data_IF_635507121261
#
_entry.id   IF_635507121261
#
_cell.length_a   1.000
_cell.length_b   1.000
_cell.length_c   1.000
_cell.angle_alpha   90.00
_cell.angle_beta   90.00
_cell.angle_gamma   90.00
#
_symmetry.space_group_name_H-M   'P 1'
#
loop_
_entity.id
_entity.type
_entity.pdbx_description
1 polymer ?
#
# COMPACT_ATOMS: atom_id res chain seq x y z
N UNK A 1 3.56 -1.16 15.56
CA UNK A 1 4.91 -0.52 14.62
C UNK A 1 5.36 0.48 14.86
N UNK A 2 6.92 -0.03 14.96
CA UNK A 2 7.74 1.03 14.61
C UNK A 2 8.66 1.82 13.60
N UNK A 3 7.54 1.80 12.55
CA UNK A 3 8.12 2.53 11.29
C UNK A 3 9.24 3.66 11.27
N UNK A 4 10.53 3.68 10.95
CA UNK A 4 10.81 4.78 11.41
C UNK A 4 10.74 5.71 9.91
N UNK A 5 10.27 5.28 8.54
CA UNK A 5 9.79 6.98 7.76
C UNK A 5 8.33 7.09 8.16
N UNK A 6 7.41 6.37 8.71
CA UNK A 6 6.50 7.24 9.76
C UNK A 6 7.02 8.15 10.60
N UNK A 7 7.81 7.92 11.43
CA UNK A 7 8.32 9.01 12.73
C UNK A 7 8.60 9.83 12.23
N UNK A 8 9.66 9.98 11.18
CA UNK A 8 10.23 11.37 10.48
C UNK A 8 9.07 11.98 9.66
N UNK A 9 8.17 10.74 8.89
CA UNK A 9 7.20 12.03 8.49
C UNK A 9 6.23 12.51 9.27
N UNK A 10 5.90 11.90 10.24
CA UNK A 10 5.13 12.72 11.78
C UNK A 10 5.94 13.92 12.09
N UNK A 11 7.36 14.11 12.36
CA UNK A 11 8.02 15.17 13.13
C UNK A 11 8.15 15.86 11.86
N UNK A 12 8.17 15.86 10.49
CA UNK A 12 8.20 16.49 9.34
C UNK A 12 6.85 17.24 9.64
N UNK A 13 5.92 16.88 9.08
CA UNK A 13 4.32 17.61 9.08
C UNK A 13 4.17 18.26 10.04
N UNK A 14 4.92 18.15 11.79
CA UNK A 14 4.66 18.72 12.83
C UNK A 14 5.18 19.77 12.79
N UNK A 15 6.64 20.13 12.31
CA UNK A 15 7.29 21.12 11.75
C UNK A 15 6.30 22.49 10.88
N UNK A 16 5.40 21.65 10.40
CA UNK A 16 4.60 22.69 9.32
C UNK A 16 5.11 23.01 8.21
N UNK A 17 6.19 22.01 7.43
CA UNK A 17 6.87 22.17 6.59
C UNK A 17 6.49 21.21 5.39
N UNK A 18 5.76 21.59 4.31
CA UNK A 18 4.88 21.21 3.33
C UNK A 18 5.98 21.00 2.43
N UNK A 19 6.43 19.84 2.17
CA UNK A 19 7.28 20.08 1.10
C UNK A 19 6.97 18.63 0.32
N UNK A 20 6.54 19.09 -1.17
CA UNK A 20 5.72 18.19 -1.92
C UNK A 20 6.46 16.82 -2.25
N UNK A 21 8.07 17.25 -2.76
CA UNK A 21 8.94 16.20 -2.77
C UNK A 21 9.30 15.19 -1.69
N UNK A 22 9.19 15.30 -0.30
CA UNK A 22 9.40 15.01 0.67
C UNK A 22 8.01 14.16 0.79
N UNK A 23 7.21 14.24 0.67
CA UNK A 23 6.07 13.63 0.47
C UNK A 23 5.71 12.43 -0.55
N UNK A 24 5.92 12.82 -1.77
CA UNK A 24 5.89 11.63 -2.52
C UNK A 24 6.99 10.95 -2.42
N UNK A 25 8.16 11.06 -2.11
CA UNK A 25 9.22 10.26 -1.36
C UNK A 25 9.29 9.02 -0.01
N UNK A 26 8.23 10.11 0.72
CA UNK A 26 7.85 8.61 1.68
C UNK A 26 6.79 8.02 1.07
N UNK A 27 5.85 8.52 0.52
CA UNK A 27 4.74 7.43 0.21
C UNK A 27 5.13 6.69 -0.92
N UNK A 28 6.49 6.52 -1.58
CA UNK A 28 7.22 5.82 -2.39
C UNK A 28 7.86 4.68 -1.54
N UNK A 29 8.80 5.08 -0.48
CA UNK A 29 8.99 4.52 0.62
C UNK A 29 8.25 3.53 1.53
N UNK A 30 6.99 4.02 1.89
CA UNK A 30 6.00 3.30 2.06
C UNK A 30 5.72 2.27 1.52
N UNK A 31 5.44 2.19 0.48
CA UNK A 31 4.23 1.34 -0.65
C UNK A 31 5.47 0.25 -0.98
N UNK A 32 6.78 0.34 -0.98
CA UNK A 32 8.20 -0.40 -0.70
C UNK A 32 8.00 -1.05 0.49
N UNK A 33 7.65 -0.67 1.68
CA UNK A 33 8.19 -1.30 2.82
C UNK A 33 7.19 -1.92 3.37
N UNK A 34 7.67 -3.37 3.52
CA UNK A 34 6.96 -4.59 3.95
C UNK A 34 6.69 -4.43 5.41
N UNK A 35 7.22 -3.24 5.91
CA UNK A 35 6.84 -3.14 7.45
C UNK A 35 5.45 -2.41 7.43
N UNK A 36 5.55 -1.56 6.40
CA UNK A 36 4.22 -0.42 6.12
C UNK A 36 2.85 -1.39 5.86
N UNK A 37 3.39 -2.35 4.86
CA UNK A 37 2.65 -3.14 4.37
C UNK A 37 3.06 -4.05 4.39
N UNK A 38 2.30 -5.23 4.88
CA UNK A 38 2.81 -7.11 4.82
C UNK A 38 2.52 -7.70 3.36
N UNK A 39 1.56 -7.84 2.62
CA UNK A 39 0.98 -7.71 1.19
C UNK A 39 0.56 -6.70 0.49
N UNK A 40 0.69 -6.58 -0.70
CA UNK A 40 0.40 -6.14 -1.92
C UNK A 40 -1.00 -5.23 -1.46
N UNK A 41 -2.03 -6.68 -1.16
CA UNK A 41 -3.11 -5.95 -0.64
C UNK A 41 -3.61 -5.02 -0.04
N UNK A 42 -2.67 -4.65 1.16
CA UNK A 42 -3.05 -4.00 1.78
C UNK A 42 -2.76 -2.37 1.77
N UNK A 43 -2.32 -2.47 0.53
CA UNK A 43 -1.80 -1.28 -0.12
C UNK A 43 -3.27 -0.55 -0.42
N UNK A 44 -4.36 -1.60 -0.86
CA UNK A 44 -5.71 -1.15 -1.82
C UNK A 44 -6.38 0.06 -0.62
N UNK A 45 -6.48 -0.66 0.88
CA UNK A 45 -7.32 0.58 1.96
C UNK A 45 -6.26 1.38 1.92
N UNK A 46 -4.94 1.45 1.74
CA UNK A 46 -4.21 3.22 1.61
C UNK A 46 -4.65 4.03 0.62
N UNK A 47 -4.65 3.54 -0.52
CA UNK A 47 -4.87 4.04 -1.85
C UNK A 47 -6.34 4.91 -1.79
N UNK A 48 -7.74 3.80 -1.48
CA UNK A 48 -8.91 4.37 -1.28
C UNK A 48 -9.04 5.49 -0.65
N UNK A 49 -8.41 5.08 1.05
CA UNK A 49 -8.52 6.14 2.08
C UNK A 49 -7.72 7.13 1.89
N UNK A 50 -6.61 7.01 1.20
CA UNK A 50 -5.74 8.82 1.38
C UNK A 50 -6.05 9.23 -0.11
N UNK A 51 -6.24 8.62 -1.07
CA UNK A 51 -5.69 8.99 -2.32
C UNK A 51 -7.41 8.81 -2.75
N UNK A 52 -8.06 8.43 -2.08
CA UNK A 52 -9.19 8.15 -3.36
C UNK A 52 -8.99 7.18 -4.28
N UNK A 53 -7.93 6.53 -4.68
CA UNK A 53 -7.52 5.98 -5.64
C UNK A 53 -8.03 4.42 -6.08
N UNK A 54 -8.61 4.19 -6.94
CA UNK A 54 -8.41 3.18 -7.53
C UNK A 54 -7.81 2.04 -8.56
N UNK A 55 -7.03 0.90 -8.25
CA UNK A 55 -6.05 0.47 -9.21
C UNK A 55 -6.25 -1.07 -9.92
N UNK A 56 -6.52 -1.40 -10.78
CA UNK A 56 -6.81 -2.28 -11.72
C UNK A 56 -5.83 -3.84 -11.11
N UNK A 57 -6.06 -5.11 -11.02
CA UNK A 57 -5.91 -6.39 -10.13
C UNK A 57 -4.23 -5.99 -10.26
N UNK A 58 -4.09 -6.10 -11.75
CA UNK A 58 -2.48 -6.40 -12.30
C UNK A 58 -1.50 -5.00 -12.14
N UNK A 59 -2.16 -4.23 -11.51
CA UNK A 59 -1.05 -3.13 -10.61
C UNK A 59 -0.80 -2.96 -9.53
N UNK A 60 -2.25 -3.58 -8.45
CA UNK A 60 -1.90 -3.92 -7.29
C UNK A 60 -0.94 -5.43 -6.97
N UNK A 61 -1.00 -6.19 -8.08
CA UNK A 61 0.31 -7.08 -8.08
C UNK A 61 1.50 -6.94 -7.75
N UNK A 62 1.91 -5.44 -8.48
CA UNK A 62 3.34 -4.67 -8.36
C UNK A 62 3.57 -3.88 -7.29
N UNK A 63 4.26 -3.60 -6.40
CA UNK A 63 4.37 -2.39 -5.20
C UNK A 63 5.20 -1.11 -6.56
N UNK A 64 6.08 -1.87 -7.17
CA UNK A 64 6.53 -0.91 -8.07
C UNK A 64 5.69 -0.01 -9.44
N UNK A 65 4.98 -0.72 -9.90
CA UNK A 65 3.20 -0.45 -10.39
C UNK A 65 2.78 0.58 -9.80
N UNK A 66 2.31 0.25 -8.54
CA UNK A 66 1.79 0.73 -7.64
C UNK A 66 2.57 2.04 -7.13
N UNK A 67 3.28 2.55 -6.95
CA UNK A 67 4.49 3.62 -6.63
C UNK A 67 4.08 4.47 -7.69
N UNK A 68 5.03 3.68 -9.29
CA UNK A 68 5.26 4.44 -10.44
C UNK A 68 3.38 5.47 -10.64
N UNK A 69 2.51 4.56 -10.63
CA UNK A 69 1.19 5.01 -10.84
C UNK A 69 0.68 6.05 -9.78
N UNK A 70 0.77 6.20 -8.57
CA UNK A 70 0.48 7.03 -7.56
C UNK A 70 1.34 8.44 -7.57
N UNK A 71 2.60 8.23 -7.90
CA UNK A 71 3.89 9.15 -8.14
C UNK A 71 3.54 10.14 -9.24
N UNK A 72 3.16 9.50 -10.24
CA UNK A 72 2.62 10.16 -10.95
C UNK A 72 1.33 10.83 -11.08
N UNK A 73 0.68 10.00 -10.24
CA UNK A 73 -0.82 11.18 -10.23
C UNK A 73 -0.10 12.05 -8.84
N UNK A 74 0.43 11.93 -7.61
CA UNK A 74 1.08 12.90 -7.10
C UNK A 74 1.76 14.06 -7.69
N UNK A 75 2.84 13.53 -8.46
CA UNK A 75 3.57 14.70 -9.47
C UNK A 75 2.78 15.50 -10.13
N UNK A 76 1.70 15.84 -10.34
CA UNK A 76 0.74 15.96 -11.35
C UNK A 76 -0.08 17.21 -10.21
N UNK A 77 -0.29 16.76 -9.04
CA UNK A 77 -1.31 17.56 -7.94
C UNK A 77 -0.61 18.79 -7.81
N UNK A 78 -1.58 19.85 -6.92
CA UNK A 78 -1.01 21.13 -6.10
C UNK A 78 -0.57 21.06 -5.30
N UNK A 79 0.78 22.53 -5.12
CA UNK A 79 1.32 21.86 -3.90
C UNK A 79 0.42 21.93 -2.63
N UNK A 80 -0.41 23.15 -2.87
CA UNK A 80 -1.64 23.77 -1.63
C UNK A 80 -2.01 22.42 -1.03
N UNK A 81 -2.21 21.34 -1.59
CA UNK A 81 -3.52 19.95 -1.54
C UNK A 81 -2.41 19.10 -0.57
N UNK A 82 -1.31 19.41 -0.67
CA UNK A 82 0.15 18.36 0.43
C UNK A 82 -0.19 18.28 1.57
N UNK A 83 -0.55 19.92 2.28
CA UNK A 83 -0.81 19.68 3.79
C UNK A 83 -1.86 19.28 4.57
N UNK A 84 -3.01 19.20 3.11
CA UNK A 84 -4.39 17.83 3.76
C UNK A 84 -3.73 16.63 3.17
N UNK A 85 -2.83 15.84 2.46
CA UNK A 85 -2.75 14.94 2.00
C UNK A 85 -1.71 14.27 3.19
N UNK A 86 -1.06 15.27 3.88
CA UNK A 86 -0.04 14.40 4.63
C UNK A 86 -0.66 14.42 6.01
N UNK A 87 -1.56 15.07 6.46
CA UNK A 87 -2.51 14.50 7.62
C UNK A 87 -3.68 13.67 7.32
N UNK A 88 -3.77 12.90 6.22
CA UNK A 88 -4.70 12.21 5.99
C UNK A 88 -3.73 10.94 5.93
N UNK A 89 -2.55 10.76 5.23
CA UNK A 89 -1.52 9.97 5.55
C UNK A 89 -1.25 9.39 7.26
N UNK A 90 -1.23 10.51 7.95
CA UNK A 90 -0.71 10.04 9.10
C UNK A 90 -1.98 9.54 9.78
N UNK A 91 -3.23 10.25 9.69
CA UNK A 91 -4.16 9.69 10.32
C UNK A 91 -4.84 8.07 10.25
N UNK A 92 -4.37 8.05 8.55
CA UNK A 92 -4.70 6.19 8.41
C UNK A 92 -4.06 5.67 8.98
N UNK A 93 -2.87 5.42 9.40
CA UNK A 93 -1.56 4.93 10.22
C UNK A 93 -1.71 5.05 11.13
N UNK A 94 -2.35 5.91 12.02
CA UNK A 94 -2.65 5.91 13.39
C UNK A 94 -3.96 5.29 13.40
N UNK A 95 -5.05 5.18 13.15
CA UNK A 95 -6.08 4.95 13.25
C UNK A 95 -5.92 3.19 13.13
N UNK A 96 -5.11 2.56 12.11
CA UNK A 96 -4.67 1.25 11.74
C UNK A 96 -4.15 1.16 12.60
N UNK A 97 -2.79 1.51 13.15
CA UNK A 97 -2.56 1.08 15.19
C UNK A 97 -2.84 0.91 15.85
N UNK A 98 -4.33 1.44 16.29
CA UNK A 98 -5.06 1.30 16.89
C UNK A 98 -5.65 0.15 16.86
N UNK A 99 -6.23 -0.82 15.74
CA UNK A 99 -7.33 -1.81 15.68
C UNK A 99 -6.29 -3.10 15.93
N UNK A 100 -5.29 -3.37 15.78
CA UNK A 100 -4.58 -4.64 15.69
C UNK A 100 -4.35 -4.67 17.39
N UNK A 101 -4.73 -4.35 18.15
CA UNK A 101 -4.92 -3.99 19.79
C UNK A 101 -6.04 -5.09 19.93
N UNK A 102 -6.97 -5.34 19.01
CA UNK A 102 -8.08 -5.74 18.97
C UNK A 102 -8.65 -7.47 18.24
N UNK A 103 -6.90 -8.04 17.61
CA UNK A 103 -7.31 -8.89 16.51
C UNK A 103 -6.13 -10.12 17.48
N UNK A 104 -6.39 -10.60 18.52
CA UNK A 104 -5.96 -12.09 19.21
C UNK A 104 -7.11 -12.95 19.46
N UNK A 105 -8.01 -13.06 17.89
CA UNK A 105 -9.10 -14.22 17.71
C UNK A 105 -8.44 -14.92 16.36
N UNK A 106 -8.28 -16.32 17.08
CA UNK A 106 -8.06 -17.38 16.40
C UNK A 106 -8.10 -17.56 14.50
N UNK A 107 -7.89 -18.32 13.94
CA UNK A 107 -7.79 -18.20 12.41
C UNK A 107 -8.95 -18.75 11.61
N UNK A 108 -9.46 -18.52 11.27
CA UNK A 108 -10.57 -19.48 10.39
C UNK A 108 -9.77 -19.98 9.08
N UNK A 109 -10.28 -21.19 9.40
CA UNK A 109 -9.55 -21.96 7.85
C UNK A 109 -9.85 -22.25 7.19
N UNK A 110 -9.74 -21.37 5.94
CA UNK A 110 -10.29 -20.99 4.36
C UNK A 110 -9.87 -22.95 3.86
N UNK A 111 -10.69 -23.30 3.57
CA UNK A 111 -9.98 -24.86 2.36
C UNK A 111 -9.11 -24.11 1.59
N UNK A 112 -7.81 -24.73 1.45
CA UNK A 112 -7.29 -24.33 0.44
C UNK A 112 -7.26 -25.09 -0.70
N UNK A 113 -8.12 -25.04 -1.78
CA UNK A 113 -8.86 -25.65 -3.06
C UNK A 113 -7.26 -25.09 -3.69
N UNK A 114 -6.43 -26.27 -3.97
CA UNK A 114 -5.08 -26.41 -5.16
C UNK A 114 -5.28 -25.66 -6.19
N UNK A 115 -4.21 -24.62 -6.58
CA UNK A 115 -4.71 -24.12 -7.74
C UNK A 115 -3.35 -24.58 -8.63
N UNK A 116 -4.18 -25.73 -9.46
CA UNK A 116 -3.13 -26.30 -10.75
C UNK A 116 -2.19 -24.93 -11.38
N UNK A 117 -0.72 -25.16 -11.18
CA UNK A 117 0.28 -24.51 -11.69
C UNK A 117 0.69 -24.63 -13.05
N UNK A 118 1.51 -24.12 -13.78
CA UNK A 118 1.65 -24.07 -15.01
C UNK A 118 1.77 -24.96 -15.66
N UNK A 119 2.90 -26.21 -15.18
CA UNK A 119 2.94 -27.22 -15.93
C UNK A 119 2.11 -28.67 -15.98
N UNK A 120 1.21 -27.99 -15.13
CA UNK A 120 -0.17 -28.90 -14.80
C UNK A 120 -1.28 -28.88 -15.99
N UNK A 121 -0.58 -27.45 -16.61
CA UNK A 121 -1.57 -27.24 -18.05
C UNK A 121 -0.85 -27.75 -19.57
N UNK A 122 0.44 -27.77 -19.23
CA UNK A 122 1.57 -28.77 -20.35
C UNK A 122 0.90 -30.03 -20.67
N UNK A 123 0.53 -30.83 -19.26
CA UNK A 123 -0.18 -32.01 -19.80
C UNK A 123 -0.96 -32.67 -20.00
N UNK A 124 -1.62 -31.54 -19.89
CA UNK A 124 -3.23 -31.46 -20.77
C UNK A 124 -2.89 -31.12 -22.69
N UNK A 125 -1.82 -30.16 -22.46
CA UNK A 125 -1.19 -30.10 -24.41
C UNK A 125 -1.28 -31.47 -24.87
N UNK A 126 -0.12 -32.52 -23.75
CA UNK A 126 0.99 -33.13 -24.35
C UNK A 126 -0.25 -34.29 -24.50
N UNK A 127 -1.51 -34.54 -24.05
CA UNK A 127 -2.02 -36.06 -23.90
C UNK A 127 -3.10 -35.43 -25.56
N UNK A 128 -3.24 -34.24 -25.70
CA UNK A 128 -3.84 -33.86 -27.25
C UNK A 128 -3.22 -34.10 -28.81
N UNK A 129 -1.67 -34.14 -28.71
CA UNK A 129 -1.29 -34.69 -29.79
C UNK A 129 -0.96 -36.14 -29.49
#
# INVERSE_FOLDING_TARGET
MNNNILLEFKKHVQLEQVNKNYTIGTVTLLIYSKEAFKNNKDIISFLSNVFNESYLPYVIKSRTLVAAKLGRTLANKEEESFKKLDKSIIAYFDATTSDDSKKDKEPKKVKKTKKKNANDKLDSWLRGL
#
